data_IF_411346882617
#
_entry.id   IF_411346882617
#
_cell.length_a   1.000
_cell.length_b   1.000
_cell.length_c   1.000
_cell.angle_alpha   90.00
_cell.angle_beta   90.00
_cell.angle_gamma   90.00
#
_symmetry.space_group_name_H-M   'P 1'
#
loop_
_entity.id
_entity.type
_entity.pdbx_description
1 polymer ?
#
# COMPACT_ATOMS: atom_id res chain seq x y z
N UNK A 1 -8.47 26.94 27.96
CA UNK A 1 -7.55 25.85 29.23
C UNK A 1 -8.55 24.57 28.77
N UNK A 2 -7.37 23.28 28.49
CA UNK A 2 -7.19 22.06 28.13
C UNK A 2 -7.85 21.96 29.85
N UNK A 3 -9.38 20.97 29.75
CA UNK A 3 -9.57 20.47 31.39
C UNK A 3 -8.55 19.89 31.75
N UNK A 4 -7.49 19.91 32.76
CA UNK A 4 -6.48 19.62 32.98
C UNK A 4 -7.17 18.53 34.22
N UNK A 5 -8.32 18.30 34.75
CA UNK A 5 -8.68 17.70 35.45
C UNK A 5 -9.43 16.04 35.46
N UNK A 6 -9.73 16.21 33.97
CA UNK A 6 -11.14 15.18 33.70
C UNK A 6 -10.29 14.28 33.05
N UNK A 7 -10.74 12.60 33.76
CA UNK A 7 -10.01 11.44 33.67
C UNK A 7 -11.00 11.02 32.91
N UNK A 8 -12.20 11.11 32.96
CA UNK A 8 -13.54 10.23 32.50
C UNK A 8 -14.54 11.67 31.44
N UNK A 9 -15.15 11.11 30.69
CA UNK A 9 -16.05 12.22 29.82
C UNK A 9 -17.26 11.24 29.04
N UNK A 10 -18.84 11.40 29.45
CA UNK A 10 -19.27 11.26 28.69
C UNK A 10 -19.62 12.13 26.90
N UNK A 11 -19.80 11.61 26.15
CA UNK A 11 -20.59 12.12 24.48
C UNK A 11 -21.32 11.55 24.68
N UNK A 12 -22.59 12.67 24.70
CA UNK A 12 -23.88 12.70 24.82
C UNK A 12 -24.67 12.72 23.10
N UNK A 13 -25.42 12.06 22.63
CA UNK A 13 -26.22 12.51 21.67
C UNK A 13 -26.90 14.04 21.62
N UNK A 14 -26.77 14.58 20.48
CA UNK A 14 -28.04 15.93 20.42
C UNK A 14 -27.02 16.79 21.43
N UNK A 15 -26.00 16.97 21.54
CA UNK A 15 -25.15 17.63 22.27
C UNK A 15 -24.14 18.31 21.33
N UNK A 16 -24.22 19.62 20.43
CA UNK A 16 -23.23 19.87 19.59
C UNK A 16 -21.89 20.59 20.66
N UNK A 17 -21.13 19.95 20.56
CA UNK A 17 -19.53 20.01 21.06
C UNK A 17 -18.96 20.89 19.87
N UNK A 18 -18.04 21.90 20.26
CA UNK A 18 -17.50 22.59 19.72
C UNK A 18 -16.02 22.07 19.23
N UNK A 19 -15.10 22.33 18.24
CA UNK A 19 -14.18 22.05 17.75
C UNK A 19 -12.89 21.95 18.77
N UNK A 20 -11.95 21.34 18.51
CA UNK A 20 -11.07 20.87 20.36
C UNK A 20 -10.88 21.57 21.29
N UNK A 21 -12.52 20.86 21.66
CA UNK A 21 -13.07 21.57 22.99
C UNK A 21 -11.87 20.54 23.99
N UNK A 22 -11.39 19.26 23.74
CA UNK A 22 -10.69 18.67 24.69
C UNK A 22 -9.54 17.71 24.04
N UNK A 23 -8.72 18.86 23.22
CA UNK A 23 -7.20 18.66 22.12
C UNK A 23 -5.98 19.16 23.68
N UNK A 24 -5.56 17.88 23.46
CA UNK A 24 -4.19 17.62 24.52
C UNK A 24 -4.49 17.57 25.73
N UNK A 25 -5.93 17.28 26.23
CA UNK A 25 -6.34 16.83 27.57
C UNK A 25 -5.49 15.45 27.90
N UNK A 26 -4.29 15.43 28.69
CA UNK A 26 -3.80 14.67 29.03
C UNK A 26 -4.20 14.00 30.24
N UNK A 27 -4.93 14.09 30.94
CA UNK A 27 -5.33 13.36 31.86
C UNK A 27 -6.86 12.27 31.78
N UNK A 28 -7.19 12.49 30.27
CA UNK A 28 -8.62 12.24 29.86
C UNK A 28 -8.39 10.49 29.67
N UNK A 29 -8.45 9.67 29.87
CA UNK A 29 -8.11 8.12 29.67
C UNK A 29 -9.57 7.22 28.97
N UNK A 30 -10.58 8.25 29.15
CA UNK A 30 -12.02 7.37 28.78
C UNK A 30 -12.80 7.67 28.29
N UNK A 31 -13.70 7.65 27.31
CA UNK A 31 -14.31 8.63 26.31
C UNK A 31 -15.69 7.39 26.74
N UNK A 32 -16.79 7.88 27.00
CA UNK A 32 -18.34 7.16 26.65
C UNK A 32 -19.12 7.52 25.60
N UNK A 33 -19.34 6.79 24.70
CA UNK A 33 -20.88 7.45 23.91
C UNK A 33 -21.99 6.88 24.14
N UNK A 34 -22.88 8.03 24.79
CA UNK A 34 -24.04 7.73 24.97
C UNK A 34 -25.13 8.26 24.13
N UNK A 35 -26.24 6.98 23.65
CA UNK A 35 -27.22 6.88 22.83
C UNK A 35 -26.07 7.09 21.32
N UNK A 36 -27.04 6.74 19.87
CA UNK A 36 -27.21 6.22 18.58
C UNK A 36 -26.22 7.84 17.79
N UNK A 37 -26.64 8.80 18.23
CA UNK A 37 -26.27 9.69 17.17
C UNK A 37 -25.28 10.49 17.86
N UNK A 38 -24.20 10.68 18.75
CA UNK A 38 -23.19 11.18 18.80
C UNK A 38 -22.32 11.81 17.75
N UNK A 39 -22.15 13.31 18.13
CA UNK A 39 -21.38 13.64 17.47
C UNK A 39 -19.91 14.38 17.61
N UNK A 40 -18.77 13.54 17.21
CA UNK A 40 -16.94 14.02 17.05
C UNK A 40 -16.90 15.36 16.25
N UNK A 41 -16.48 16.51 17.08
CA UNK A 41 -16.37 17.32 15.96
C UNK A 41 -14.80 17.48 15.64
N UNK A 42 -14.39 18.15 15.07
CA UNK A 42 -13.06 18.43 14.51
C UNK A 42 -12.13 18.73 15.42
N UNK A 43 -11.01 17.13 15.64
CA UNK A 43 -9.99 17.35 16.18
C UNK A 43 -10.44 17.83 18.14
N UNK A 44 -11.67 17.07 18.36
CA UNK A 44 -11.90 17.17 19.56
C UNK A 44 -11.22 16.40 20.84
N UNK A 45 -10.83 15.59 20.53
CA UNK A 45 -9.65 14.68 21.48
C UNK A 45 -8.36 14.72 20.79
N UNK A 46 -7.80 15.47 19.83
CA UNK A 46 -6.33 15.12 19.51
C UNK A 46 -5.35 15.58 20.25
N UNK A 47 -4.70 14.95 20.01
CA UNK A 47 -3.31 14.99 21.50
C UNK A 47 -3.71 14.52 22.76
N UNK A 48 -4.76 13.76 23.24
CA UNK A 48 -5.65 13.35 24.12
C UNK A 48 -4.67 12.24 24.26
N UNK A 49 -3.16 12.16 24.89
CA UNK A 49 -2.36 10.75 24.42
C UNK A 49 -2.57 9.64 25.58
N UNK A 50 -3.25 10.06 26.60
CA UNK A 50 -3.68 8.99 27.76
C UNK A 50 -5.36 8.70 26.98
N UNK A 51 -5.77 9.15 26.65
CA UNK A 51 -7.27 8.62 25.89
C UNK A 51 -6.66 6.83 25.08
N UNK A 52 -6.97 6.17 25.99
CA UNK A 52 -7.07 4.34 25.72
C UNK A 52 -7.66 3.68 25.27
N UNK A 53 -9.32 4.24 25.74
CA UNK A 53 -10.13 3.74 25.85
C UNK A 53 -11.50 4.64 25.02
N UNK A 54 -12.51 4.56 24.34
CA UNK A 54 -13.77 4.96 23.90
C UNK A 54 -14.98 3.64 23.93
N UNK A 55 -15.59 3.81 24.67
CA UNK A 55 -16.58 2.97 24.66
C UNK A 55 -17.98 3.35 24.09
N UNK A 56 -18.54 2.24 23.40
CA UNK A 56 -19.83 2.39 22.34
C UNK A 56 -18.62 3.12 21.34
N UNK A 57 -17.84 2.97 20.74
CA UNK A 57 -17.40 4.19 19.68
C UNK A 57 -17.83 3.81 17.95
N UNK A 58 -18.90 2.12 18.11
CA UNK A 58 -19.85 2.29 16.93
C UNK A 58 -20.94 2.74 16.59
N UNK A 59 -21.31 3.73 17.82
CA UNK A 59 -22.45 4.73 18.65
C UNK A 59 -22.06 5.68 17.74
N UNK A 60 -20.77 6.68 17.26
CA UNK A 60 -20.91 7.44 16.78
C UNK A 60 -21.50 8.02 15.56
N UNK A 61 -22.23 8.72 15.27
CA UNK A 61 -22.63 8.95 13.83
C UNK A 61 -21.91 9.52 12.95
N UNK A 62 -21.80 10.84 13.69
CA UNK A 62 -20.44 11.70 12.94
C UNK A 62 -19.09 11.78 13.48
N UNK A 63 -18.18 11.88 12.58
CA UNK A 63 -16.81 12.04 12.99
C UNK A 63 -16.14 13.13 12.18
N UNK A 64 -15.14 13.73 12.94
CA UNK A 64 -14.76 15.15 12.37
C UNK A 64 -13.04 14.54 11.91
N UNK A 65 -12.59 15.41 11.16
CA UNK A 65 -11.29 15.54 10.50
C UNK A 65 -10.25 15.54 12.36
N UNK A 66 -9.15 14.48 12.07
CA UNK A 66 -8.27 14.24 12.93
C UNK A 66 -8.97 14.35 14.14
N UNK A 67 -10.47 13.74 14.73
CA UNK A 67 -10.94 13.82 16.08
C UNK A 67 -10.28 12.88 16.99
N UNK A 68 -9.64 11.95 16.88
CA UNK A 68 -9.30 11.10 17.49
C UNK A 68 -7.54 10.66 17.45
N UNK A 69 -6.97 11.88 15.84
CA UNK A 69 -5.42 11.69 16.32
C UNK A 69 -4.50 11.92 17.56
N UNK A 70 -3.20 11.69 17.36
CA UNK A 70 -2.53 11.38 18.76
C UNK A 70 -3.01 11.09 19.95
N UNK A 71 -4.09 9.95 19.69
CA UNK A 71 -4.78 9.67 21.15
C UNK A 71 -3.70 8.24 21.49
N UNK A 72 -3.98 7.81 22.39
CA UNK A 72 -3.73 6.51 23.04
C UNK A 72 -4.33 5.69 23.22
N UNK A 73 -5.32 5.25 22.00
CA UNK A 73 -6.66 4.26 21.91
C UNK A 73 -6.11 3.10 21.50
N UNK A 74 -6.13 2.26 22.04
CA UNK A 74 -5.88 0.61 21.98
C UNK A 74 -6.35 -0.52 20.72
N UNK A 75 -8.06 -0.29 20.62
CA UNK A 75 -8.57 -0.55 19.79
C UNK A 75 -9.60 0.29 19.09
N UNK A 76 -10.12 0.15 18.24
CA UNK A 76 -11.40 1.00 17.09
C UNK A 76 -12.68 -0.05 16.92
N UNK A 77 -13.95 0.33 17.09
CA UNK A 77 -14.62 -0.74 16.39
C UNK A 77 -15.86 0.36 15.82
N UNK A 78 -15.73 0.68 14.74
CA UNK A 78 -16.13 1.02 13.40
C UNK A 78 -17.80 1.00 13.04
N UNK A 79 -18.45 1.70 12.56
CA UNK A 79 -19.74 1.44 12.22
C UNK A 79 -19.20 1.99 10.56
N UNK A 80 -20.47 1.99 9.80
CA UNK A 80 -20.80 2.40 8.76
C UNK A 80 -21.09 3.93 7.90
N UNK A 81 -21.22 4.42 9.24
CA UNK A 81 -21.07 6.22 8.90
C UNK A 81 -19.82 6.77 9.33
N UNK A 82 -18.77 6.03 8.28
CA UNK A 82 -17.35 6.44 8.20
C UNK A 82 -17.47 6.74 6.44
N UNK A 83 -17.52 8.60 6.49
CA UNK A 83 -17.81 9.17 5.31
C UNK A 83 -16.46 9.37 4.67
N UNK A 84 -15.97 10.35 3.29
CA UNK A 84 -14.74 10.92 2.31
C UNK A 84 -14.15 12.26 3.48
N UNK A 85 -15.40 12.59 4.49
CA UNK A 85 -14.50 13.95 4.99
C UNK A 85 -13.62 13.80 6.17
N UNK A 86 -14.10 12.28 6.92
CA UNK A 86 -12.69 12.10 8.44
C UNK A 86 -12.19 11.73 7.83
N UNK A 87 -10.90 12.92 7.57
CA UNK A 87 -9.47 12.53 7.29
C UNK A 87 -8.62 12.54 8.04
N UNK A 88 -7.71 11.60 8.55
CA UNK A 88 -6.96 11.10 9.65
C UNK A 88 -7.12 11.02 10.60
N UNK A 89 -8.66 10.78 10.91
CA UNK A 89 -9.71 10.06 12.40
C UNK A 89 -8.58 9.56 13.18
N UNK A 90 -7.88 8.92 13.26
CA UNK A 90 -6.59 7.87 14.13
C UNK A 90 -5.63 8.56 13.08
N UNK A 91 -5.31 9.30 12.83
CA UNK A 91 -3.13 9.16 12.56
C UNK A 91 -2.28 9.51 13.56
N UNK A 92 -1.31 9.04 13.71
CA UNK A 92 -0.42 8.67 14.66
C UNK A 92 -1.22 8.23 15.90
N UNK A 93 -2.11 7.63 15.84
CA UNK A 93 -2.58 6.25 17.33
C UNK A 93 -1.62 5.31 17.45
N UNK A 94 -0.37 5.60 17.91
CA UNK A 94 0.88 4.92 18.23
C UNK A 94 0.56 3.67 18.97
N UNK A 95 -0.35 3.61 19.59
CA UNK A 95 -0.51 2.40 20.37
C UNK A 95 -2.01 1.65 20.17
N UNK A 96 -2.67 1.97 18.94
CA UNK A 96 -3.68 1.39 18.46
C UNK A 96 -2.90 0.22 17.74
N UNK A 97 -3.93 -0.59 18.24
CA UNK A 97 -3.09 -2.32 17.48
C UNK A 97 -4.69 -3.11 17.09
N UNK A 98 -5.57 -2.61 16.81
CA UNK A 98 -6.64 -3.36 16.59
C UNK A 98 -7.77 -2.85 15.58
N UNK A 99 -8.48 -2.80 14.57
CA UNK A 99 -9.81 -2.03 14.12
C UNK A 99 -10.42 -3.14 13.71
N UNK A 100 -11.78 -3.37 14.38
CA UNK A 100 -12.81 -3.45 13.70
C UNK A 100 -13.79 -2.85 12.64
N UNK A 101 -13.82 -3.25 10.99
CA UNK A 101 -14.16 -2.76 9.87
C UNK A 101 -15.11 -3.39 9.44
N UNK A 102 -16.03 -3.99 10.37
CA UNK A 102 -16.72 -5.13 9.59
C UNK A 102 -18.08 -4.55 8.61
N UNK A 103 -18.84 -3.34 9.41
CA UNK A 103 -19.47 -2.29 8.16
C UNK A 103 -19.31 -1.18 8.19
N UNK A 104 -17.59 -0.82 7.81
CA UNK A 104 -17.09 -0.10 7.27
C UNK A 104 -17.08 -0.01 5.73
N UNK A 105 -17.58 0.88 4.75
CA UNK A 105 -17.50 1.11 3.08
C UNK A 105 -16.44 1.78 2.82
N UNK A 106 -15.93 2.40 3.24
CA UNK A 106 -14.84 3.88 2.99
C UNK A 106 -14.04 3.91 4.21
N UNK A 107 -12.51 4.01 3.94
CA UNK A 107 -11.45 4.43 4.19
C UNK A 107 -11.02 5.62 4.12
N UNK A 108 -11.29 6.69 4.78
CA UNK A 108 -10.91 7.98 4.71
C UNK A 108 -9.01 8.47 4.12
N UNK A 109 -8.90 9.50 3.30
CA UNK A 109 -7.36 9.39 3.24
C UNK A 109 -6.91 9.93 5.28
N UNK A 110 -5.38 9.23 5.05
CA UNK A 110 -4.76 9.47 6.59
C UNK A 110 -5.24 8.25 7.92
N UNK A 111 -6.37 7.49 7.34
CA UNK A 111 -7.10 7.48 8.23
C UNK A 111 -6.61 6.74 9.58
N UNK A 112 -5.54 5.92 9.29
CA UNK A 112 -4.97 5.04 9.91
C UNK A 112 -3.11 5.45 9.88
N UNK A 113 -3.06 6.33 9.25
CA UNK A 113 -1.57 6.85 8.92
C UNK A 113 -0.57 6.95 9.90
N UNK A 114 0.62 6.00 10.44
CA UNK A 114 1.28 6.34 11.48
C UNK A 114 0.86 5.54 12.65
N UNK A 115 -0.24 4.76 12.32
CA UNK A 115 -0.60 3.98 13.62
C UNK A 115 0.38 2.42 13.71
N UNK A 116 1.89 3.05 14.10
CA UNK A 116 2.73 2.10 14.43
C UNK A 116 2.70 0.25 14.81
N UNK A 117 1.63 0.26 15.86
CA UNK A 117 1.01 -0.67 16.37
C UNK A 117 -0.28 -1.42 15.63
N UNK A 118 -0.38 -0.98 14.86
CA UNK A 118 -1.56 -1.35 14.00
C UNK A 118 -1.10 -2.53 13.61
N UNK A 119 -1.47 -4.22 13.73
CA UNK A 119 -0.96 -5.11 13.00
C UNK A 119 -2.51 -5.83 12.45
N UNK A 120 -3.79 -5.32 13.19
CA UNK A 120 -4.69 -6.24 13.39
C UNK A 120 -5.79 -5.66 12.38
N UNK A 121 -6.79 -5.77 11.54
CA UNK A 121 -7.78 -5.50 10.91
C UNK A 121 -9.06 -6.43 10.60
N UNK A 122 -9.70 -6.22 11.53
CA UNK A 122 -11.16 -7.17 11.38
C UNK A 122 -11.82 -7.31 10.20
N UNK A 123 -12.75 -7.75 9.53
CA UNK A 123 -14.08 -7.13 8.99
C UNK A 123 -13.57 -6.33 7.42
N UNK A 124 -12.34 -5.98 7.03
CA UNK A 124 -11.68 -5.46 5.91
C UNK A 124 -12.41 -5.70 4.59
N UNK A 125 -13.60 -6.90 4.52
CA UNK A 125 -13.89 -7.04 3.18
C UNK A 125 -15.43 -6.27 2.88
N UNK A 126 -15.62 -5.65 3.65
CA UNK A 126 -17.10 -4.87 3.40
C UNK A 126 -16.38 -3.96 2.93
N UNK A 127 -14.87 -2.81 3.23
CA UNK A 127 -14.37 -2.04 2.63
C UNK A 127 -14.23 -1.87 1.08
N UNK A 128 -14.62 -0.74 0.32
CA UNK A 128 -14.34 -0.56 -0.92
C UNK A 128 -14.04 0.58 -1.63
N UNK A 129 -13.63 1.54 -0.87
CA UNK A 129 -13.17 2.60 -1.42
C UNK A 129 -11.90 3.14 0.19
N UNK A 130 -11.06 3.14 -0.44
CA UNK A 130 -9.53 3.63 0.45
C UNK A 130 -8.95 5.72 -0.02
N UNK A 131 -8.77 5.98 0.78
CA UNK A 131 -8.32 7.12 0.92
C UNK A 131 -6.48 6.96 0.67
N UNK A 132 -5.83 8.19 -0.33
CA UNK A 132 -4.60 8.42 -0.26
C UNK A 132 -3.70 8.12 1.23
N UNK A 133 -3.06 7.11 1.82
CA UNK A 133 -2.09 7.11 2.88
C UNK A 133 -3.39 6.62 4.26
N UNK A 134 -4.06 5.50 3.70
CA UNK A 134 -4.95 5.36 5.00
C UNK A 134 -4.38 4.31 5.89
N UNK A 135 -3.49 3.14 5.52
CA UNK A 135 -2.74 2.34 6.37
C UNK A 135 -0.83 2.56 5.91
N UNK A 136 -0.62 3.98 5.78
CA UNK A 136 0.86 4.33 5.39
C UNK A 136 1.15 3.86 7.42
N UNK A 137 2.76 3.71 7.28
CA UNK A 137 3.43 3.60 8.41
C UNK A 137 2.62 2.53 9.59
N UNK A 138 1.68 1.93 9.07
CA UNK A 138 1.41 0.11 10.10
C UNK A 138 2.08 -0.80 10.48
N UNK A 139 1.57 -1.25 11.33
CA UNK A 139 2.11 -2.63 11.38
C UNK A 139 1.52 -3.61 11.18
N UNK A 140 0.75 -3.97 9.98
CA UNK A 140 -0.05 -4.81 9.25
C UNK A 140 1.09 -5.99 8.82
N UNK A 141 0.77 -7.00 8.93
CA UNK A 141 1.47 -8.42 8.46
C UNK A 141 1.20 -9.02 7.25
N UNK A 142 -0.89 -8.57 7.07
CA UNK A 142 -1.02 -9.06 6.13
C UNK A 142 -2.29 -8.80 5.45
N UNK A 143 -2.75 -8.41 4.22
CA UNK A 143 -4.11 -7.97 4.04
C UNK A 143 -4.41 -8.15 2.47
N UNK A 144 -5.61 -8.61 2.24
CA UNK A 144 -6.09 -9.58 1.71
C UNK A 144 -7.20 -8.58 0.86
N UNK A 145 -6.96 -8.30 -0.57
CA UNK A 145 -7.80 -7.29 -1.30
C UNK A 145 -9.22 -8.13 -2.40
N UNK A 146 -9.13 -9.35 -1.99
CA UNK A 146 -10.30 -10.32 -2.65
C UNK A 146 -11.66 -10.02 -3.03
N UNK A 147 -12.04 -9.12 -1.98
CA UNK A 147 -13.47 -8.52 -2.43
C UNK A 147 -13.36 -6.63 -2.87
N UNK A 148 -12.81 -6.60 -3.24
CA UNK A 148 -12.69 -5.31 -4.14
C UNK A 148 -12.83 -5.84 -5.52
N UNK A 149 -14.52 -5.62 -5.37
CA UNK A 149 -15.40 -5.60 -6.50
C UNK A 149 -15.90 -4.71 -7.62
N UNK A 150 -15.41 -4.73 -9.26
CA UNK A 150 -15.51 -3.18 -9.98
C UNK A 150 -17.49 -3.39 -9.87
N UNK A 151 -17.95 -4.37 -9.54
CA UNK A 151 -19.21 -4.61 -10.05
C UNK A 151 -20.88 -3.97 -8.99
N UNK A 152 -20.26 -3.64 -7.35
CA UNK A 152 -21.11 -2.83 -6.95
C UNK A 152 -20.54 -1.47 -6.10
N UNK A 153 -19.44 -1.51 -7.13
CA UNK A 153 -18.76 0.46 -7.44
C UNK A 153 -18.53 0.51 -8.57
N UNK A 154 -19.58 1.56 -9.09
CA UNK A 154 -18.81 2.84 -10.02
C UNK A 154 -17.78 3.32 -9.22
N UNK A 155 -16.57 2.86 -9.48
CA UNK A 155 -15.55 3.94 -8.76
C UNK A 155 -14.82 2.97 -8.05
N UNK A 156 -14.40 1.84 -7.42
CA UNK A 156 -12.87 1.90 -7.04
C UNK A 156 -12.26 0.22 -7.56
N UNK A 157 -11.31 0.52 -8.62
CA UNK A 157 -10.71 -0.17 -9.23
C UNK A 157 -9.52 0.92 -9.19
N UNK A 158 -8.94 0.48 -8.02
CA UNK A 158 -7.44 1.60 -7.81
C UNK A 158 -7.41 1.22 -6.33
N UNK A 159 -5.86 1.13 -5.79
CA UNK A 159 -4.87 1.11 -4.51
C UNK A 159 -5.03 2.48 -5.02
N UNK A 160 -4.79 3.77 -3.89
CA UNK A 160 -4.47 4.91 -4.30
C UNK A 160 -3.13 5.19 -3.64
N UNK A 161 -2.42 6.38 -3.35
CA UNK A 161 -1.15 6.66 -3.16
C UNK A 161 -1.25 6.16 -1.52
N UNK A 162 0.27 5.54 -1.96
CA UNK A 162 0.98 5.11 -0.59
C UNK A 162 0.22 4.31 0.64
N UNK A 163 -1.09 3.85 0.30
CA UNK A 163 -1.93 3.14 0.51
C UNK A 163 -1.21 2.35 2.22
N UNK A 164 -0.48 1.12 1.63
CA UNK A 164 0.40 0.69 2.21
C UNK A 164 1.97 0.95 2.49
N UNK A 165 2.39 2.26 2.21
CA UNK A 165 3.65 2.45 2.39
C UNK A 165 3.85 2.76 3.52
N UNK A 166 5.54 2.03 3.99
CA UNK A 166 6.26 1.81 5.08
C UNK A 166 5.50 0.54 6.11
N UNK A 167 4.65 -0.12 5.60
CA UNK A 167 4.18 -1.36 5.95
C UNK A 167 5.39 -1.98 6.37
N UNK A 168 6.00 -1.73 6.95
CA UNK A 168 7.85 -2.70 6.81
C UNK A 168 7.59 -4.38 7.44
N UNK A 169 6.54 -4.53 7.82
CA UNK A 169 6.38 -6.23 8.48
C UNK A 169 5.09 -6.88 7.42
N UNK A 170 4.68 -5.92 5.95
CA UNK A 170 3.50 -6.58 5.27
C UNK A 170 4.40 -7.33 4.19
N UNK A 171 3.77 -8.51 4.64
CA UNK A 171 4.64 -9.71 3.67
C UNK A 171 3.97 -10.49 2.64
N UNK A 172 2.76 -10.55 2.82
CA UNK A 172 1.81 -11.17 1.74
C UNK A 172 0.46 -10.23 1.25
N UNK A 173 0.32 -9.77 -0.20
CA UNK A 173 -0.81 -9.26 0.03
C UNK A 173 -1.31 -9.75 -1.38
N UNK A 174 -2.62 -10.29 -1.24
CA UNK A 174 -3.39 -11.07 -2.67
C UNK A 174 -4.63 -10.89 -2.75
N UNK A 175 -5.30 -11.22 -4.06
CA UNK A 175 -6.71 -11.00 -4.52
C UNK A 175 -7.41 -9.33 -5.13
N UNK A 176 -5.87 -9.32 -6.37
CA UNK A 176 -6.20 -7.95 -7.03
C UNK A 176 -7.21 -8.35 -8.24
N UNK A 177 -7.96 -9.61 -8.26
CA UNK A 177 -8.76 -9.87 -9.36
C UNK A 177 -9.00 -8.11 -9.84
N UNK A 178 -10.17 -7.06 -9.25
CA UNK A 178 -10.70 -6.28 -9.95
C UNK A 178 -9.70 -5.18 -10.00
N UNK A 179 -8.46 -5.00 -9.34
CA UNK A 179 -7.67 -3.73 -9.21
C UNK A 179 -7.77 -2.97 -10.62
N UNK A 180 -7.58 -1.89 -10.96
CA UNK A 180 -7.43 -1.35 -12.56
C UNK A 180 -6.40 -0.39 -12.34
N UNK A 181 -5.58 0.30 -11.06
CA UNK A 181 -5.13 1.13 -10.99
C UNK A 181 -4.17 0.93 -9.72
N UNK A 182 -2.86 1.65 -9.65
CA UNK A 182 -2.02 1.74 -8.35
C UNK A 182 -1.53 2.67 -8.32
N UNK A 183 -2.16 3.45 -7.46
CA UNK A 183 -1.07 4.85 -6.87
C UNK A 183 -0.11 4.91 -6.65
N UNK A 184 0.88 6.03 -6.93
CA UNK A 184 2.53 6.23 -6.62
C UNK A 184 2.08 5.66 -4.85
N UNK A 185 4.04 4.79 -5.05
CA UNK A 185 4.31 4.66 -3.65
C UNK A 185 3.13 3.72 -3.30
N UNK A 186 2.32 3.11 -3.69
CA UNK A 186 1.15 2.10 -2.57
C UNK A 186 1.55 1.03 -1.92
N UNK A 187 2.90 0.04 -1.91
CA UNK A 187 3.54 -0.31 -1.32
C UNK A 187 5.18 -0.56 -1.00
N UNK A 188 5.37 0.78 -1.12
CA UNK A 188 7.28 1.31 -1.00
C UNK A 188 7.37 1.04 0.58
N UNK A 189 8.54 0.73 0.44
CA UNK A 189 9.33 0.20 2.03
C UNK A 189 8.61 -0.87 2.64
N UNK A 190 8.26 -1.59 1.97
CA UNK A 190 7.14 -3.18 2.09
C UNK A 190 8.00 -4.02 2.69
N UNK A 191 8.02 -5.71 2.69
CA UNK A 191 8.77 -6.57 3.35
C UNK A 191 8.20 -7.77 2.44
N UNK A 192 6.83 -6.99 1.50
CA UNK A 192 6.64 -8.23 0.45
C UNK A 192 7.62 -9.00 -0.21
N UNK A 193 7.05 -10.54 -0.46
CA UNK A 193 8.48 -11.02 -0.72
C UNK A 193 7.91 -12.14 -1.96
N UNK A 194 6.26 -11.60 -2.59
CA UNK A 194 5.71 -12.10 -3.37
C UNK A 194 4.77 -11.22 -3.64
N UNK A 195 4.23 -10.48 -5.42
CA UNK A 195 3.18 -9.76 -5.92
C UNK A 195 2.37 -10.67 -6.88
N UNK A 196 1.54 -10.88 -7.06
CA UNK A 196 0.92 -11.43 -8.13
C UNK A 196 -0.51 -10.73 -8.46
N UNK A 197 -0.37 -9.48 -9.23
CA UNK A 197 -1.54 -9.05 -9.20
C UNK A 197 -2.42 -9.73 -10.77
N UNK A 198 -3.22 -10.16 -10.32
CA UNK A 198 -3.99 -11.37 -11.57
C UNK A 198 -5.61 -10.44 -12.16
N UNK A 199 -5.27 -8.83 -12.65
CA UNK A 199 -6.47 -8.55 -13.16
C UNK A 199 -7.22 -8.84 -14.70
N UNK A 200 -8.18 -9.12 -14.49
CA UNK A 200 -9.27 -9.14 -16.15
C UNK A 200 -8.87 -8.31 -17.09
N UNK A 201 -7.92 -6.63 -16.62
CA UNK A 201 -7.94 -5.50 -17.29
C UNK A 201 -6.48 -5.21 -17.27
N UNK A 202 -5.68 -4.15 -18.10
CA UNK A 202 -4.93 -3.69 -18.59
C UNK A 202 -4.21 -2.82 -17.00
N UNK A 203 -3.50 -2.95 -16.51
CA UNK A 203 -3.45 -2.24 -15.15
C UNK A 203 -2.45 -0.78 -15.23
N UNK A 204 -2.88 0.57 -15.11
CA UNK A 204 -2.28 1.57 -14.92
C UNK A 204 -1.05 1.66 -13.41
N UNK A 205 -0.24 1.46 -13.87
CA UNK A 205 0.63 1.70 -12.39
C UNK A 205 1.28 3.27 -12.27
N UNK A 206 1.32 3.64 -10.86
CA UNK A 206 2.04 4.62 -10.43
C UNK A 206 3.64 4.58 -10.39
N UNK A 207 4.02 5.85 -10.17
CA UNK A 207 5.72 5.53 -10.26
C UNK A 207 6.33 5.08 -8.59
N UNK A 208 7.41 3.97 -8.23
CA UNK A 208 7.64 4.07 -7.14
C UNK A 208 6.75 2.98 -6.22
N UNK A 209 5.89 2.16 -7.11
CA UNK A 209 4.75 1.09 -6.51
C UNK A 209 5.55 0.27 -5.26
N UNK A 210 6.66 -0.38 -5.49
CA UNK A 210 7.48 -0.99 -4.87
C UNK A 210 8.96 -0.75 -4.34
N UNK A 211 9.23 0.64 -4.64
CA UNK A 211 10.47 1.45 -3.86
C UNK A 211 10.72 0.62 -2.75
N UNK A 212 12.09 -0.04 -2.33
CA UNK A 212 12.56 -0.28 -1.02
C UNK A 212 11.87 -1.68 -0.67
N UNK A 213 11.30 -2.19 -1.53
CA UNK A 213 11.03 -3.69 -1.65
C UNK A 213 11.56 -4.55 -1.27
N UNK A 214 12.86 -4.41 -0.32
CA UNK A 214 14.08 -5.39 -0.36
C UNK A 214 13.82 -6.85 -0.52
N UNK A 215 12.76 -7.56 0.05
CA UNK A 215 12.56 -8.94 0.08
C UNK A 215 11.52 -9.25 -1.22
N UNK A 216 11.62 -8.61 -2.01
CA UNK A 216 10.55 -8.80 -3.21
C UNK A 216 11.28 -9.50 -4.22
N UNK A 217 11.14 -10.91 -4.09
CA UNK A 217 12.02 -11.73 -4.92
C UNK A 217 10.93 -12.51 -6.29
N UNK A 218 9.80 -12.31 -6.27
CA UNK A 218 8.92 -12.65 -7.00
C UNK A 218 7.56 -11.52 -7.32
N UNK A 219 7.52 -11.50 -9.09
CA UNK A 219 6.37 -10.27 -9.09
C UNK A 219 5.54 -11.11 -10.73
N UNK A 220 4.62 -11.29 -10.60
CA UNK A 220 3.17 -11.28 -11.89
C UNK A 220 2.53 -9.62 -11.33
N UNK A 221 2.71 -8.95 -12.92
CA UNK A 221 2.03 -7.39 -12.92
C UNK A 221 0.93 -8.26 -13.54
N UNK A 222 0.53 -9.21 -14.10
CA UNK A 222 -0.62 -9.73 -15.25
C UNK A 222 -0.40 -8.40 -16.40
N UNK A 223 -1.36 -8.25 -17.20
CA UNK A 223 -1.23 -7.62 -18.42
C UNK A 223 -1.37 -5.60 -17.98
N UNK A 224 -0.31 -4.88 -18.28
CA UNK A 224 0.22 -3.60 -17.55
C UNK A 224 0.18 -2.54 -19.00
N UNK A 225 -0.46 -1.80 -18.71
CA UNK A 225 -0.08 -0.55 -19.99
C UNK A 225 1.11 -0.17 -19.97
N UNK A 226 1.79 0.29 -18.81
CA UNK A 226 3.47 0.47 -19.24
C UNK A 226 4.06 0.71 -17.39
N UNK A 227 5.29 0.17 -17.38
CA UNK A 227 6.20 -0.05 -16.51
C UNK A 227 6.23 1.82 -16.42
N UNK A 228 5.76 2.22 -14.81
CA UNK A 228 6.23 3.09 -14.32
C UNK A 228 7.90 3.50 -13.73
N UNK A 229 8.03 4.62 -13.88
CA UNK A 229 9.15 5.19 -13.06
C UNK A 229 9.65 4.89 -11.52
N UNK A 230 10.91 3.87 -11.50
CA UNK A 230 11.40 3.73 -10.27
C UNK A 230 10.38 2.70 -9.80
N UNK A 231 9.07 1.82 -10.09
CA UNK A 231 8.65 0.92 -9.93
C UNK A 231 9.32 -0.58 -8.68
N UNK A 232 10.62 -0.66 -8.93
CA UNK A 232 10.99 -1.61 -8.14
C UNK A 232 12.63 -1.28 -7.76
N UNK A 233 12.54 0.25 -7.75
CA UNK A 233 13.22 1.00 -6.83
C UNK A 233 14.30 0.71 -5.70
N UNK A 234 15.24 -0.22 -5.64
CA UNK A 234 16.03 -0.81 -4.96
C UNK A 234 15.39 -2.01 -4.18
N UNK A 235 14.72 -2.81 -4.76
CA UNK A 235 13.86 -4.02 -4.94
C UNK A 235 15.50 -5.24 -5.14
N UNK A 236 16.30 -5.30 -4.19
CA UNK A 236 17.78 -6.15 -4.07
C UNK A 236 17.30 -7.58 -4.53
N UNK A 237 16.44 -7.98 -3.92
CA UNK A 237 16.16 -9.73 -4.06
C UNK A 237 15.86 -9.88 -5.49
N UNK A 238 14.85 -9.08 -6.09
CA UNK A 238 14.34 -9.43 -7.43
C UNK A 238 15.68 -8.82 -8.28
N UNK A 239 16.31 -8.35 -8.23
CA UNK A 239 17.60 -8.20 -9.09
C UNK A 239 18.62 -9.10 -9.35
N UNK A 240 18.77 -9.99 -8.16
CA UNK A 240 19.46 -11.10 -7.73
C UNK A 240 19.11 -12.64 -8.34
N UNK A 241 18.08 -12.72 -9.15
CA UNK A 241 17.49 -13.71 -9.75
C UNK A 241 18.58 -14.08 -10.85
N UNK A 242 19.20 -15.31 -10.75
CA UNK A 242 20.37 -15.03 -12.33
C UNK A 242 19.51 -16.34 -13.41
N UNK A 243 20.08 -15.99 -14.30
CA UNK A 243 19.60 -16.59 -15.78
C UNK A 243 20.36 -18.31 -15.78
N UNK A 244 19.59 -19.20 -15.41
CA UNK A 244 19.82 -20.86 -15.57
C UNK A 244 18.70 -21.21 -14.80
N UNK A 245 18.06 -21.92 -15.99
CA UNK A 245 17.42 -22.88 -16.34
C UNK A 245 16.61 -23.80 -14.91
N UNK A 246 15.10 -22.73 -15.46
CA UNK A 246 13.98 -24.17 -15.26
C UNK A 246 12.78 -23.29 -15.74
N UNK A 247 12.33 -23.58 -17.18
CA UNK A 247 11.25 -23.34 -17.69
C UNK A 247 9.86 -23.41 -17.16
N UNK A 248 9.47 -22.35 -16.35
CA UNK A 248 8.05 -22.27 -16.06
C UNK A 248 8.05 -21.12 -15.20
N UNK A 249 7.38 -20.22 -15.59
CA UNK A 249 6.85 -18.78 -15.36
C UNK A 249 7.71 -17.82 -14.57
N UNK A 250 8.40 -17.25 -15.87
CA UNK A 250 9.13 -15.98 -15.92
C UNK A 250 8.67 -15.35 -17.01
N UNK A 251 7.27 -14.91 -18.06
CA UNK A 251 7.90 -14.50 -19.21
C UNK A 251 8.84 -12.89 -19.02
N UNK A 252 9.56 -12.73 -19.25
CA UNK A 252 11.02 -11.85 -19.02
C UNK A 252 10.80 -11.52 -20.60
N UNK A 253 9.96 -11.59 -21.23
CA UNK A 253 9.87 -10.72 -22.58
C UNK A 253 8.88 -9.31 -22.05
N UNK A 254 8.28 -9.59 -21.00
CA UNK A 254 7.63 -8.45 -20.71
C UNK A 254 9.11 -6.99 -19.35
N UNK A 255 9.80 -7.83 -19.50
CA UNK A 255 11.08 -6.66 -18.82
C UNK A 255 12.35 -6.84 -20.39
N UNK A 256 11.94 -7.44 -21.32
CA UNK A 256 12.69 -7.09 -22.41
C UNK A 256 12.21 -6.27 -23.47
N UNK A 257 10.74 -5.92 -23.65
CA UNK A 257 10.07 -4.77 -24.15
C UNK A 257 10.15 -3.93 -23.84
N UNK A 258 10.54 -3.85 -22.60
CA UNK A 258 10.23 -2.39 -21.43
C UNK A 258 11.79 -2.68 -21.08
N UNK A 259 13.20 -2.93 -21.70
CA UNK A 259 13.88 -2.17 -21.38
C UNK A 259 14.47 -0.65 -21.41
N UNK A 260 14.49 -0.03 -20.52
CA UNK A 260 15.69 0.70 -20.08
C UNK A 260 16.56 0.33 -18.97
N UNK A 261 16.70 -0.90 -18.96
CA UNK A 261 17.15 -1.53 -17.57
C UNK A 261 18.88 -1.44 -18.71
N UNK A 262 18.74 -0.89 -19.34
CA UNK A 262 20.20 -0.87 -20.43
C UNK A 262 20.60 0.46 -19.59
N UNK A 263 20.16 1.47 -19.21
CA UNK A 263 20.72 2.68 -18.67
C UNK A 263 21.46 2.21 -16.92
N UNK A 264 20.88 1.94 -16.55
CA UNK A 264 20.87 1.01 -14.86
C UNK A 264 22.23 0.16 -14.74
N UNK A 265 22.64 -0.33 -15.92
CA UNK A 265 23.98 -1.24 -15.63
C UNK A 265 25.11 -0.28 -16.29
N UNK A 266 24.72 0.34 -17.36
CA UNK A 266 25.88 1.47 -18.12
C UNK A 266 26.29 2.68 -16.83
N UNK A 267 25.73 2.82 -15.73
CA UNK A 267 26.07 4.13 -14.97
C UNK A 267 27.07 3.36 -13.96
N UNK A 268 27.02 1.99 -13.82
CA UNK A 268 27.45 1.15 -12.90
C UNK A 268 28.91 0.35 -12.93
N UNK A 269 29.10 -0.07 -14.44
CA UNK A 269 30.33 -1.30 -15.07
C UNK A 269 30.76 0.10 -15.16
N UNK A 270 32.34 -0.05 -14.93
CA UNK A 270 33.69 0.84 -15.49
C UNK A 270 34.07 0.74 -17.22
N UNK A 271 34.10 1.59 -17.86
CA UNK A 271 34.04 0.83 -19.82
C UNK A 271 34.77 -0.07 -20.15
N UNK A 272 35.94 -0.37 -19.89
CA UNK A 272 37.11 -0.95 -20.30
C UNK A 272 37.45 -2.15 -20.34
N UNK A 273 36.72 -2.99 -19.40
CA UNK A 273 36.22 -4.49 -19.43
C UNK A 273 35.25 -5.10 -20.76
N UNK A 274 35.14 -4.34 -21.64
CA UNK A 274 34.31 -5.35 -22.56
C UNK A 274 35.08 -6.60 -23.48
N UNK A 275 35.73 -5.96 -23.85
CA UNK A 275 36.91 -6.84 -24.68
C UNK A 275 37.25 -8.40 -24.60
N UNK A 276 37.77 -8.49 -23.09
CA UNK A 276 38.60 -10.02 -22.35
C UNK A 276 37.40 -10.84 -21.51
N UNK A 277 36.08 -10.27 -21.52
CA UNK A 277 34.94 -10.93 -21.29
C UNK A 277 34.31 -11.52 -22.38
N UNK A 278 33.94 -11.45 -23.41
CA UNK A 278 33.57 -11.94 -24.67
C UNK A 278 34.71 -12.87 -24.81
N UNK A 279 36.31 -12.65 -24.88
CA UNK A 279 36.85 -14.20 -25.03
C UNK A 279 36.75 -15.37 -23.96
N UNK A 280 36.73 -15.19 -22.78
CA UNK A 280 36.62 -15.70 -21.53
C UNK A 280 35.28 -16.58 -21.85
N UNK A 281 33.68 -15.91 -21.98
CA UNK A 281 32.84 -16.74 -22.45
C UNK A 281 32.98 -17.56 -23.39
N UNK A 282 33.54 -17.98 -24.51
CA UNK A 282 34.12 -18.41 -25.75
C UNK A 282 34.90 -19.22 -25.16
N UNK A 283 35.62 -19.71 -25.04
CA UNK A 283 36.97 -20.64 -24.51
C UNK A 283 36.15 -21.86 -23.44
N UNK A 284 34.75 -21.14 -22.45
CA UNK A 284 34.00 -22.06 -21.52
C UNK A 284 33.10 -22.98 -22.06
N UNK A 285 32.32 -22.93 -23.14
CA UNK A 285 31.46 -23.51 -23.81
C UNK A 285 31.33 -24.21 -24.91
N UNK A 286 32.78 -24.81 -24.89
CA UNK A 286 32.79 -25.92 -26.40
C UNK A 286 32.50 -26.03 -27.51
N UNK A 287 32.28 -24.86 -28.18
CA UNK A 287 31.02 -24.78 -29.37
C UNK A 287 31.90 -24.64 -30.73
N UNK A 288 32.47 -25.78 -31.42
CA UNK A 288 33.06 -26.12 -32.64
C UNK A 288 32.71 -24.62 -33.81
N UNK A 289 33.58 -23.55 -34.04
CA UNK A 289 33.35 -22.73 -35.32
C UNK A 289 32.99 -23.50 -36.44
N UNK A 290 31.50 -23.81 -36.98
CA UNK A 290 30.58 -23.42 -37.87
C UNK A 290 29.51 -22.96 -37.75
N UNK A 291 29.44 -21.88 -38.76
CA UNK A 291 27.68 -21.35 -39.33
C UNK A 291 28.57 -19.73 -38.51
N UNK A 292 29.55 -19.22 -38.70
CA UNK A 292 29.81 -17.89 -38.76
C UNK A 292 30.22 -17.46 -40.44
N UNK A 293 29.32 -17.72 -41.25
CA UNK A 293 29.26 -16.94 -42.51
C UNK A 293 27.97 -17.57 -43.51
N UNK A 294 27.52 -15.53 -44.00
CA UNK A 294 26.86 -15.15 -44.89
C UNK A 294 25.71 -15.18 -43.85
N UNK A 295 24.73 -13.71 -44.35
CA UNK A 295 24.81 -12.50 -45.21
C UNK A 295 23.97 -11.65 -44.82
N UNK A 296 24.26 -10.59 -44.79
CA UNK A 296 23.29 -9.55 -45.08
C UNK A 296 22.89 -9.06 -46.57
N UNK A 297 21.83 -8.47 -47.02
CA UNK A 297 21.50 -7.97 -48.26
C UNK A 297 20.95 -8.76 -49.32
N UNK A 298 20.40 -9.06 -49.71
CA UNK A 298 19.40 -7.53 -50.99
C UNK A 298 17.80 -7.87 -50.86
N UNK A 299 17.39 -6.84 -51.26
CA UNK A 299 15.77 -5.57 -51.91
C UNK A 299 15.25 -7.17 -52.06
N UNK A 300 13.89 -7.22 -52.15
CA UNK A 300 12.38 -7.32 -52.62
C UNK A 300 11.84 -8.32 -53.33
N UNK A 301 11.26 -8.64 -53.03
CA UNK A 301 9.53 -8.98 -53.49
C UNK A 301 10.07 -9.26 -55.30
N UNK A 302 9.75 -10.98 -55.59
CA UNK A 302 8.55 -11.54 -55.41
C UNK A 302 8.19 -13.10 -55.73
N UNK A 303 7.20 -13.96 -55.40
CA UNK A 303 7.26 -15.13 -56.10
C UNK A 303 7.35 -16.03 -56.92
N UNK A 304 7.44 -17.05 -56.80
CA UNK A 304 7.57 -18.27 -58.25
C UNK A 304 9.24 -18.49 -57.95
#
# INVERSE_FOLDING_TARGET
>A
MAMSGVTELEIKENVTYGTKIFQGCQNLTTVTVVGTQAVISNNMFYQCRNLNNVKNMENIYKFGVGAFAETGITTAKLNNHVEDGYVSLFENCNSLKTVDLNNVVNIPSKFFSGCSSLSTVIGIDSVTVFGNYSFAYTALSSFIASKLTSVYLKGLSEIPAGTFKDCSVLKTVTGFENITSFGNFSFANTSLEKVIINTQSSVTLGSNIFQNCKWLMDVNLGTIKSLSDYTFDNCVLLKQKPESGDNDHVNFESFNTINTFGRYLQNTVNPTMNALWCLFVMLLIGVSSEKCEAGYYQSGVDCV
#
